data_IF_234478657033
#
_entry.id   IF_234478657033
#
_cell.length_a   1.000
_cell.length_b   1.000
_cell.length_c   1.000
_cell.angle_alpha   90.00
_cell.angle_beta   90.00
_cell.angle_gamma   90.00
#
_symmetry.space_group_name_H-M   'P 1'
#
loop_
_entity.id
_entity.type
_entity.pdbx_description
1 polymer ?
#
# COMPACT_ATOMS: atom_id res chain seq x y z
N UNK A 1 -18.73 -18.88 9.90
CA UNK A 1 -17.85 -19.12 8.88
C UNK A 1 -16.46 -18.90 9.13
N UNK A 2 -15.45 -18.16 9.14
CA UNK A 2 -14.41 -18.31 9.41
C UNK A 2 -13.62 -19.65 10.13
N UNK A 3 -14.48 -20.25 11.12
CA UNK A 3 -14.27 -21.35 11.45
C UNK A 3 -14.15 -22.91 10.72
N UNK A 4 -15.31 -22.78 9.76
CA UNK A 4 -15.18 -23.96 8.53
C UNK A 4 -14.01 -23.54 7.71
N UNK A 5 -13.50 -21.98 7.25
CA UNK A 5 -12.34 -22.08 6.36
C UNK A 5 -11.16 -22.76 6.76
N UNK A 6 -10.68 -22.35 8.40
CA UNK A 6 -9.25 -23.01 8.80
C UNK A 6 -9.27 -24.48 8.87
N UNK A 7 -10.56 -24.97 8.90
CA UNK A 7 -10.15 -26.41 9.07
C UNK A 7 -10.60 -27.49 7.64
N UNK A 8 -10.52 -26.73 6.59
CA UNK A 8 -10.61 -27.31 5.23
C UNK A 8 -9.21 -27.36 4.64
N UNK A 9 -8.61 -25.72 4.74
CA UNK A 9 -6.96 -26.01 4.55
C UNK A 9 -6.30 -27.21 4.68
N UNK A 10 -6.21 -27.73 5.89
CA UNK A 10 -5.37 -28.62 6.67
C UNK A 10 -5.13 -30.01 5.58
N UNK A 11 -6.10 -30.20 5.04
CA UNK A 11 -6.28 -31.46 3.70
C UNK A 11 -5.75 -31.18 2.16
N UNK A 12 -5.30 -30.21 2.56
CA UNK A 12 -4.82 -29.51 0.88
C UNK A 12 -3.92 -29.34 0.18
N UNK A 13 -2.61 -29.27 1.19
CA UNK A 13 -0.78 -29.70 1.13
C UNK A 13 -0.76 -30.61 1.20
N UNK A 14 -0.39 -31.29 0.53
CA UNK A 14 0.36 -32.72 0.04
C UNK A 14 1.90 -32.60 -0.11
N UNK A 15 2.28 -33.27 1.50
CA UNK A 15 3.15 -32.90 1.64
C UNK A 15 3.42 -34.46 1.87
N UNK A 16 4.42 -35.09 0.78
CA UNK A 16 4.50 -36.24 0.38
C UNK A 16 5.46 -37.36 1.58
N UNK A 17 4.91 -38.41 1.29
CA UNK A 17 4.55 -39.80 2.10
C UNK A 17 5.70 -39.93 3.04
N UNK A 18 5.54 -40.21 4.70
CA UNK A 18 6.89 -40.30 5.09
C UNK A 18 7.60 -41.78 4.93
N UNK A 19 8.99 -41.51 4.67
CA UNK A 19 9.82 -42.60 4.47
C UNK A 19 9.90 -43.55 5.17
N UNK A 20 9.49 -45.03 4.99
CA UNK A 20 9.62 -46.35 6.13
C UNK A 20 10.95 -46.26 7.20
N UNK A 21 11.30 -46.10 8.15
CA UNK A 21 12.71 -46.12 8.44
C UNK A 21 12.04 -47.07 9.81
N UNK A 22 12.80 -48.29 9.73
CA UNK A 22 12.68 -49.21 10.69
C UNK A 22 13.02 -48.99 12.24
N UNK A 23 12.51 -50.00 12.93
CA UNK A 23 12.37 -50.47 14.04
C UNK A 23 13.56 -49.90 14.97
N UNK A 24 13.73 -48.79 16.00
CA UNK A 24 14.14 -48.59 17.47
C UNK A 24 13.50 -47.94 18.14
N UNK A 25 13.39 -48.92 19.71
CA UNK A 25 12.39 -48.52 20.54
C UNK A 25 12.56 -47.25 20.81
N UNK A 26 12.02 -46.55 20.88
CA UNK A 26 11.78 -44.80 21.93
C UNK A 26 10.64 -44.87 22.87
N UNK A 27 10.92 -44.99 24.12
CA UNK A 27 9.51 -44.69 25.23
C UNK A 27 8.85 -43.72 24.58
N UNK A 28 7.68 -43.59 24.65
CA UNK A 28 6.40 -42.41 24.76
C UNK A 28 6.82 -42.47 26.04
N UNK A 29 6.97 -41.06 26.61
CA UNK A 29 6.50 -40.33 27.87
C UNK A 29 5.40 -39.23 27.77
N UNK A 30 4.64 -39.95 27.90
CA UNK A 30 3.35 -39.19 27.86
C UNK A 30 3.58 -37.83 28.64
N UNK A 31 3.30 -36.76 27.95
CA UNK A 31 3.00 -35.66 28.41
C UNK A 31 1.39 -35.23 28.15
N UNK A 32 0.96 -34.88 28.73
CA UNK A 32 -0.48 -34.19 28.87
C UNK A 32 -0.43 -32.79 27.80
N UNK A 33 -0.02 -32.70 26.92
CA UNK A 33 0.37 -31.08 26.18
C UNK A 33 -1.31 -30.86 25.95
N UNK A 34 -1.61 -30.07 27.15
CA UNK A 34 -3.65 -29.29 27.20
C UNK A 34 -3.60 -28.36 25.98
N UNK A 35 -4.11 -28.23 25.31
CA UNK A 35 -4.38 -27.36 24.37
C UNK A 35 -4.89 -25.36 25.00
N UNK A 36 -3.86 -25.37 25.51
CA UNK A 36 -3.82 -24.31 26.29
C UNK A 36 -3.32 -22.82 24.98
N UNK A 37 -2.59 -23.86 23.64
CA UNK A 37 -1.68 -22.95 23.03
C UNK A 37 -2.94 -22.25 21.95
N UNK A 38 -4.22 -22.61 21.67
CA UNK A 38 -4.93 -22.37 20.52
C UNK A 38 -5.70 -21.33 20.82
N UNK A 39 -6.19 -20.78 22.26
CA UNK A 39 -6.87 -19.60 22.55
C UNK A 39 -5.61 -18.68 22.57
N UNK A 40 -4.49 -18.67 22.71
CA UNK A 40 -3.18 -17.83 22.81
C UNK A 40 -3.45 -17.35 20.93
N UNK A 41 -2.60 -18.13 20.46
CA UNK A 41 -2.37 -18.22 18.88
C UNK A 41 -4.24 -17.36 18.23
N UNK A 42 -4.77 -17.80 18.60
CA UNK A 42 -6.21 -16.93 18.21
C UNK A 42 -6.85 -16.03 18.46
N UNK A 43 -6.23 -15.71 19.73
CA UNK A 43 -6.28 -14.08 20.55
C UNK A 43 -4.91 -12.88 19.81
N UNK A 44 -3.81 -13.74 19.66
CA UNK A 44 -2.60 -13.60 18.64
C UNK A 44 -2.90 -13.10 17.09
N UNK A 45 -3.78 -14.08 16.54
CA UNK A 45 -3.90 -13.59 15.20
C UNK A 45 -5.05 -12.82 14.91
N UNK A 46 -6.18 -12.69 16.26
CA UNK A 46 -6.98 -11.85 15.94
C UNK A 46 -6.37 -10.04 16.54
N UNK A 47 -5.53 -10.23 17.14
CA UNK A 47 -4.41 -9.00 17.45
C UNK A 47 -4.14 -8.15 16.04
N UNK A 48 -3.10 -9.47 15.45
CA UNK A 48 -2.05 -8.96 14.39
C UNK A 48 -3.38 -8.46 13.36
N UNK A 49 -4.53 -9.43 12.92
CA UNK A 49 -5.52 -8.41 11.89
C UNK A 49 -6.29 -7.68 11.92
N UNK A 50 -6.37 -7.70 13.60
CA UNK A 50 -6.59 -5.69 13.77
C UNK A 50 -5.73 -4.87 13.73
N UNK A 51 -4.34 -4.79 14.20
CA UNK A 51 -3.32 -3.92 14.22
C UNK A 51 -2.84 -3.96 12.48
N UNK A 52 -2.99 -5.05 11.46
CA UNK A 52 -3.11 -4.66 10.20
C UNK A 52 -3.84 -4.11 9.21
N UNK A 53 -5.20 -3.96 9.86
CA UNK A 53 -6.62 -3.39 9.31
C UNK A 53 -6.16 -1.98 9.79
N UNK A 54 -5.96 -1.20 10.45
CA UNK A 54 -5.42 -0.01 10.81
C UNK A 54 -4.14 0.42 10.34
N UNK A 55 -3.04 -0.18 9.78
CA UNK A 55 -2.05 0.35 9.10
C UNK A 55 -1.94 0.82 7.88
N UNK A 56 -1.95 1.96 7.76
CA UNK A 56 -2.17 2.99 6.57
C UNK A 56 -0.73 2.88 6.04
N UNK A 57 -0.09 2.72 5.23
CA UNK A 57 0.80 2.57 4.33
C UNK A 57 1.48 3.86 4.05
N UNK A 58 0.20 4.16 2.96
CA UNK A 58 0.45 5.74 2.45
C UNK A 58 -0.60 6.97 2.73
N UNK A 59 -0.57 7.30 3.63
CA UNK A 59 -1.25 8.55 4.11
C UNK A 59 -0.70 10.33 3.75
N UNK A 60 -1.78 10.85 3.36
CA UNK A 60 -1.54 12.13 3.92
C UNK A 60 -1.47 12.82 5.55
N UNK A 61 -0.65 13.96 5.57
CA UNK A 61 -0.17 14.71 7.01
C UNK A 61 -1.90 15.52 7.23
N UNK A 62 -1.91 15.34 8.53
CA UNK A 62 -2.87 16.50 8.88
C UNK A 62 -3.22 17.45 7.34
N UNK A 63 -2.15 18.30 7.07
CA UNK A 63 -2.62 19.84 6.38
C UNK A 63 -2.41 19.02 4.86
N UNK A 64 -2.08 17.71 4.90
CA UNK A 64 -2.04 17.51 2.99
C UNK A 64 -1.23 18.32 2.25
N UNK A 65 -0.13 18.29 3.14
CA UNK A 65 1.40 19.23 2.29
C UNK A 65 2.66 18.02 2.39
N UNK A 66 2.38 16.96 2.79
CA UNK A 66 3.19 16.18 3.28
C UNK A 66 2.84 14.85 3.16
N UNK A 67 3.68 13.61 2.55
CA UNK A 67 2.99 11.90 2.50
C UNK A 67 3.72 11.29 3.29
N UNK A 68 3.29 10.74 4.23
CA UNK A 68 3.17 9.78 5.58
C UNK A 68 3.24 8.44 4.55
N UNK A 69 4.83 7.64 4.70
CA UNK A 69 4.89 6.61 4.36
C UNK A 69 5.10 5.76 5.35
N UNK A 70 4.73 4.21 5.39
CA UNK A 70 5.54 3.40 6.39
C UNK A 70 7.17 3.01 5.62
N UNK A 71 8.05 3.20 6.15
CA UNK A 71 9.32 2.94 5.27
C UNK A 71 9.28 0.69 5.51
N UNK A 72 9.16 -0.10 4.01
CA UNK A 72 8.54 -1.36 4.18
C UNK A 72 10.02 -2.08 4.66
N UNK A 73 10.71 -1.37 3.82
CA UNK A 73 12.58 -1.72 4.03
C UNK A 73 13.18 -2.23 5.37
N UNK A 74 12.70 -1.66 6.55
CA UNK A 74 12.70 -1.39 7.99
C UNK A 74 11.90 -3.28 8.60
N UNK A 75 10.73 -3.20 7.82
CA UNK A 75 9.82 -4.39 8.28
C UNK A 75 10.53 -5.79 8.08
N UNK A 76 10.33 -7.11 9.28
CA UNK A 76 9.85 -6.75 10.39
C UNK A 76 10.31 -6.13 11.96
N UNK A 77 11.67 -5.74 11.53
CA UNK A 77 12.44 -5.72 12.58
C UNK A 77 12.03 -4.57 13.59
N UNK A 78 11.63 -3.25 12.22
CA UNK A 78 11.18 -1.78 13.46
C UNK A 78 9.94 -1.40 12.11
N UNK A 79 8.88 -0.76 12.73
CA UNK A 79 8.19 0.06 12.13
C UNK A 79 7.98 1.60 12.15
N UNK A 80 8.77 2.05 11.10
CA UNK A 80 8.99 3.63 11.15
C UNK A 80 7.88 4.61 9.73
N UNK A 81 7.84 5.37 10.31
CA UNK A 81 7.06 6.24 9.40
C UNK A 81 7.67 7.54 8.60
N UNK A 82 7.81 7.72 7.51
CA UNK A 82 8.50 8.79 6.33
C UNK A 82 7.12 9.60 6.09
N UNK A 83 7.84 10.83 6.44
CA UNK A 83 7.38 12.42 5.68
C UNK A 83 8.09 12.79 4.60
N UNK A 84 7.05 12.61 3.68
CA UNK A 84 7.93 13.25 2.40
C UNK A 84 7.05 14.48 2.07
N UNK A 85 7.49 15.38 1.52
CA UNK A 85 7.79 16.86 1.11
C UNK A 85 7.86 17.47 -0.13
N UNK A 86 8.94 16.85 -0.63
CA UNK A 86 9.45 16.89 -1.83
C UNK A 86 10.00 15.80 -2.87
N UNK A 87 9.38 16.69 -4.32
CA UNK A 87 9.75 15.14 -5.61
C UNK A 87 10.80 14.53 -5.27
N UNK A 88 12.15 14.77 -5.00
CA UNK A 88 13.16 13.82 -4.35
C UNK A 88 13.21 12.72 -3.60
N UNK A 89 12.32 13.35 -2.17
CA UNK A 89 12.15 12.48 -1.18
C UNK A 89 10.74 11.14 -1.97
N UNK A 90 10.45 11.72 -2.12
CA UNK A 90 8.97 11.05 -3.14
C UNK A 90 9.60 9.97 -3.91
N UNK A 91 10.70 10.57 -4.47
CA UNK A 91 11.69 9.53 -5.91
C UNK A 91 12.54 8.80 -4.99
N UNK A 92 12.80 8.96 -3.87
CA UNK A 92 14.43 8.25 -3.57
C UNK A 92 13.19 6.91 -2.48
N UNK A 93 11.93 7.41 -1.92
CA UNK A 93 11.35 6.51 -1.46
C UNK A 93 10.57 5.34 -2.42
N UNK A 94 10.29 5.79 -3.86
CA UNK A 94 10.17 4.67 -4.50
C UNK A 94 11.05 3.70 -5.46
N UNK A 95 11.95 4.51 -5.93
CA UNK A 95 13.09 4.43 -5.54
C UNK A 95 13.78 2.96 -5.25
N UNK A 96 14.26 3.60 -3.85
CA UNK A 96 14.75 2.29 -2.86
C UNK A 96 13.38 1.38 -2.34
N UNK A 97 12.45 1.61 -2.86
CA UNK A 97 11.20 0.43 -2.25
C UNK A 97 11.31 0.99 -0.89
N UNK A 98 11.38 1.72 -0.35
CA UNK A 98 10.34 2.57 1.02
C UNK A 98 8.88 1.76 0.94
N UNK A 99 8.21 2.38 -0.29
CA UNK A 99 6.78 1.92 -0.62
C UNK A 99 7.19 0.71 -1.74
N UNK A 100 6.55 -0.43 -1.16
CA UNK A 100 5.79 -1.61 -2.13
C UNK A 100 4.73 -1.92 -2.45
N UNK A 101 4.80 -2.48 -3.44
CA UNK A 101 3.12 -3.13 -3.82
C UNK A 101 2.50 -2.09 -5.09
N UNK A 102 2.56 -2.90 -6.09
CA UNK A 102 2.08 -2.08 -7.44
C UNK A 102 0.86 -0.89 -7.21
N UNK A 103 -0.13 -1.39 -6.71
CA UNK A 103 -0.82 -0.08 -6.51
C UNK A 103 -0.95 0.57 -5.47
N UNK A 104 -0.06 0.37 -3.74
CA UNK A 104 0.44 1.40 -2.67
C UNK A 104 1.59 2.25 -3.72
N UNK A 105 2.41 1.91 -4.81
CA UNK A 105 3.26 3.15 -5.51
C UNK A 105 2.33 3.85 -5.97
N UNK A 106 1.21 3.42 -7.09
CA UNK A 106 0.32 4.39 -7.54
C UNK A 106 -0.06 6.06 -6.75
N UNK A 107 -0.68 5.20 -5.84
CA UNK A 107 -1.13 5.92 -4.67
C UNK A 107 -0.19 7.04 -4.28
N UNK A 108 0.89 6.40 -3.46
CA UNK A 108 1.85 7.13 -3.28
C UNK A 108 2.36 8.02 -4.66
N UNK A 109 2.39 7.91 -5.79
CA UNK A 109 2.79 8.93 -6.75
C UNK A 109 1.70 9.90 -6.73
N UNK A 110 0.51 9.57 -6.83
CA UNK A 110 -0.76 10.38 -6.75
C UNK A 110 -0.77 11.55 -5.44
N UNK A 111 -0.20 10.60 -4.06
CA UNK A 111 -0.33 11.86 -3.18
C UNK A 111 0.90 12.78 -3.45
N UNK A 112 2.22 12.17 -3.54
CA UNK A 112 3.08 12.81 -4.25
C UNK A 112 3.14 14.25 -4.77
N UNK A 113 2.66 13.86 -6.37
CA UNK A 113 2.86 14.68 -6.95
C UNK A 113 1.66 16.06 -6.95
N UNK A 114 0.90 15.34 -6.43
CA UNK A 114 -0.51 16.64 -5.68
C UNK A 114 0.64 17.20 -4.54
N UNK A 115 1.24 16.84 -3.53
CA UNK A 115 1.62 17.88 -2.84
C UNK A 115 2.82 18.51 -3.34
N UNK A 116 4.01 18.43 -4.17
CA UNK A 116 4.26 19.18 -5.26
C UNK A 116 3.87 20.30 -6.19
N UNK A 117 2.75 19.76 -6.58
CA UNK A 117 1.90 20.72 -7.23
C UNK A 117 1.43 21.54 -6.68
N UNK A 118 1.15 21.43 -4.89
CA UNK A 118 0.37 22.22 -4.43
C UNK A 118 1.22 23.26 -4.19
N UNK A 119 2.91 23.30 -3.91
CA UNK A 119 3.75 24.23 -3.87
C UNK A 119 4.00 25.11 -5.27
N UNK A 120 3.76 24.49 -6.09
CA UNK A 120 4.13 25.58 -7.36
C UNK A 120 2.98 26.80 -7.31
N UNK A 121 3.91 28.08 -6.91
CA UNK A 121 2.99 29.35 -6.39
C UNK A 121 3.18 30.02 -8.43
N UNK A 122 1.99 29.78 -8.74
CA UNK A 122 1.52 30.52 -10.05
C UNK A 122 -0.17 30.95 -9.95
N UNK A 123 0.04 32.07 -10.91
CA UNK A 123 -1.27 31.81 -11.29
C UNK A 123 -1.43 31.41 -12.71
N UNK A 124 -0.84 31.40 -13.67
CA UNK A 124 -0.57 31.31 -14.84
C UNK A 124 -0.65 29.76 -15.45
N UNK A 125 -1.76 29.33 -15.70
CA UNK A 125 -2.17 27.87 -16.06
C UNK A 125 -0.69 27.27 -17.12
N UNK A 126 0.11 28.06 -17.85
CA UNK A 126 0.72 27.06 -18.63
C UNK A 126 1.85 26.76 -17.66
N UNK A 127 2.51 27.83 -16.65
CA UNK A 127 3.33 28.02 -16.18
C UNK A 127 3.24 26.13 -15.04
N UNK A 128 2.07 26.24 -14.54
CA UNK A 128 1.49 25.49 -13.78
C UNK A 128 1.68 23.87 -14.31
N UNK A 129 1.35 23.98 -15.54
CA UNK A 129 1.05 22.93 -16.32
C UNK A 129 2.57 22.38 -16.35
N UNK A 130 3.35 23.19 -17.41
CA UNK A 130 5.00 22.89 -17.41
C UNK A 130 5.48 22.40 -16.32
N UNK A 131 5.23 23.10 -14.80
CA UNK A 131 6.25 22.75 -13.76
C UNK A 131 5.28 21.64 -13.10
N UNK A 132 4.26 21.30 -13.33
CA UNK A 132 3.61 19.36 -13.25
C UNK A 132 3.75 18.52 -14.30
N UNK A 133 4.30 18.74 -15.31
CA UNK A 133 4.55 17.85 -16.27
C UNK A 133 6.27 17.45 -15.52
N UNK A 134 6.61 18.26 -15.52
CA UNK A 134 8.21 17.85 -15.35
C UNK A 134 8.84 17.38 -14.03
N UNK A 135 7.66 17.63 -12.86
CA UNK A 135 7.76 16.35 -11.87
C UNK A 135 6.80 14.98 -11.92
N UNK A 136 6.08 14.98 -12.69
CA UNK A 136 5.44 13.78 -12.98
C UNK A 136 6.22 12.90 -14.16
N UNK A 137 7.38 13.79 -15.24
CA UNK A 137 8.77 12.88 -15.93
C UNK A 137 9.51 12.52 -14.59
N UNK A 138 10.04 13.29 -13.89
CA UNK A 138 10.58 12.79 -12.80
C UNK A 138 10.28 11.85 -11.81
N UNK A 139 9.07 12.22 -11.46
CA UNK A 139 9.15 10.68 -10.77
C UNK A 139 8.80 9.66 -11.37
N UNK A 140 8.09 9.73 -12.76
CA UNK A 140 8.06 8.37 -13.64
C UNK A 140 9.45 7.70 -13.75
N UNK A 141 10.27 8.36 -13.85
CA UNK A 141 11.43 7.86 -13.57
C UNK A 141 12.32 6.98 -12.54
N UNK A 142 11.31 7.49 -11.36
CA UNK A 142 11.90 6.64 -10.44
C UNK A 142 11.58 4.82 -10.43
N UNK A 143 10.49 4.50 -11.54
CA UNK A 143 10.25 3.10 -11.57
C UNK A 143 9.85 3.03 -13.30
N UNK A 144 10.61 2.94 -14.16
CA UNK A 144 10.04 3.12 -15.54
C UNK A 144 9.02 2.24 -15.74
N UNK A 145 8.96 0.63 -15.24
CA UNK A 145 9.00 -0.60 -15.36
C UNK A 145 7.03 -0.75 -14.43
N UNK A 146 7.19 0.84 -13.40
CA UNK A 146 5.70 0.29 -12.79
C UNK A 146 4.84 0.82 -13.08
N UNK A 147 4.07 -0.39 -13.75
CA UNK A 147 2.70 0.25 -15.16
C UNK A 147 1.88 1.19 -13.66
N UNK A 148 1.34 0.86 -12.11
CA UNK A 148 0.85 1.33 -11.31
C UNK A 148 1.08 2.87 -11.05
N UNK A 149 2.79 3.55 -11.18
CA UNK A 149 3.55 4.29 -11.31
C UNK A 149 2.83 5.51 -12.09
N UNK A 150 2.72 5.10 -13.25
CA UNK A 150 2.87 5.86 -14.65
C UNK A 150 1.17 6.12 -14.88
N UNK A 151 0.76 5.33 -14.59
CA UNK A 151 -1.13 4.65 -15.11
C UNK A 151 -1.41 6.26 -13.69
N UNK A 152 -1.06 6.28 -12.47
CA UNK A 152 -1.53 7.37 -11.44
C UNK A 152 -0.99 8.77 -11.62
N UNK A 153 -0.25 9.08 -12.48
CA UNK A 153 0.35 10.02 -12.58
C UNK A 153 -0.19 10.47 -13.83
N UNK A 154 -0.55 9.61 -14.78
CA UNK A 154 -0.93 10.00 -16.31
C UNK A 154 -2.54 10.38 -15.95
N UNK A 155 -3.33 9.84 -14.71
CA UNK A 155 -4.54 10.07 -14.47
C UNK A 155 -4.49 11.36 -13.59
N UNK A 156 -3.54 11.40 -13.09
CA UNK A 156 -3.72 13.24 -12.25
C UNK A 156 -3.53 14.53 -13.02
N UNK A 157 -2.70 13.83 -14.10
CA UNK A 157 -2.54 14.69 -15.66
C UNK A 157 -4.06 15.39 -16.44
N UNK A 158 -4.42 13.99 -16.33
CA UNK A 158 -5.87 14.07 -17.24
C UNK A 158 -6.91 14.98 -16.45
N UNK A 159 -6.59 15.28 -14.67
CA UNK A 159 -7.56 16.50 -13.91
C UNK A 159 -7.51 18.17 -14.98
N UNK A 160 -6.27 18.02 -15.41
CA UNK A 160 -5.93 19.49 -15.75
C UNK A 160 -6.43 19.72 -17.27
N UNK A 161 -5.88 18.48 -18.00
CA UNK A 161 -6.37 18.35 -19.55
C UNK A 161 -8.61 17.91 -19.45
N UNK A 162 -8.82 17.93 -18.76
CA UNK A 162 -10.16 17.72 -18.74
C UNK A 162 -10.85 19.13 -18.39
N UNK A 163 -10.39 19.87 -17.64
CA UNK A 163 -11.32 20.97 -16.84
C UNK A 163 -10.41 22.50 -17.35
N UNK A 164 -10.16 22.95 -18.71
CA UNK A 164 -9.13 23.98 -19.12
C UNK A 164 -9.57 25.38 -18.66
N UNK A 165 -10.91 25.31 -18.32
CA UNK A 165 -11.70 26.37 -17.85
C UNK A 165 -11.57 26.74 -16.72
N UNK A 166 -10.92 26.13 -15.62
CA UNK A 166 -10.60 26.05 -14.16
C UNK A 166 -9.12 27.18 -13.90
N UNK A 167 -9.05 27.77 -12.78
CA UNK A 167 -7.99 28.38 -12.48
C UNK A 167 -6.76 27.10 -11.62
N UNK A 168 -6.07 27.87 -11.62
CA UNK A 168 -4.64 26.81 -10.79
C UNK A 168 -5.39 26.72 -9.53
N UNK A 169 -6.21 27.22 -8.31
CA UNK A 169 -6.24 27.17 -7.00
C UNK A 169 -7.61 25.75 -7.50
N UNK A 170 -8.40 25.77 -8.06
CA UNK A 170 -9.23 25.09 -8.63
C UNK A 170 -8.86 23.47 -8.93
N UNK A 171 -7.79 23.90 -9.84
CA UNK A 171 -6.60 22.74 -10.40
C UNK A 171 -6.96 21.77 -8.90
N UNK A 172 -5.82 22.65 -8.59
CA UNK A 172 -4.87 22.05 -6.95
C UNK A 172 -5.89 21.41 -6.11
N UNK A 173 -7.49 21.70 -5.71
CA UNK A 173 -8.27 21.53 -5.19
C UNK A 173 -8.93 20.05 -5.95
N UNK A 174 -8.82 19.99 -6.97
CA UNK A 174 -9.68 19.12 -8.31
C UNK A 174 -8.54 17.46 -8.28
N UNK A 175 -6.83 18.31 -8.39
CA UNK A 175 -5.79 17.01 -7.59
C UNK A 175 -6.18 16.60 -6.05
N UNK A 176 -6.67 17.38 -5.52
CA UNK A 176 -6.69 16.59 -4.27
C UNK A 176 -7.31 15.76 -3.76
N UNK A 177 -8.60 16.18 -4.33
CA UNK A 177 -9.67 15.34 -4.43
C UNK A 177 -9.77 13.59 -5.68
N UNK A 178 -8.72 14.03 -6.78
CA UNK A 178 -8.75 12.57 -7.81
C UNK A 178 -7.89 11.87 -6.64
N UNK A 179 -6.37 12.76 -5.64
CA UNK A 179 -5.48 11.89 -5.46
C UNK A 179 -6.08 10.57 -4.34
N UNK A 180 -7.28 10.98 -3.61
CA UNK A 180 -7.88 10.44 -2.90
C UNK A 180 -8.81 9.51 -3.15
N UNK A 181 -9.31 10.07 -4.33
CA UNK A 181 -9.70 8.64 -5.46
C UNK A 181 -9.61 7.53 -5.88
N UNK A 182 -7.88 7.58 -6.30
CA UNK A 182 -6.84 6.48 -6.66
C UNK A 182 -6.95 5.96 -5.19
N UNK A 183 -7.35 6.54 -4.08
CA UNK A 183 -6.43 5.62 -2.73
C UNK A 183 -7.90 4.69 -2.45
N UNK A 184 -8.68 5.54 -2.87
CA UNK A 184 -10.38 5.09 -2.18
C UNK A 184 -10.64 4.06 -2.93
N UNK A 185 -10.39 4.09 -4.33
CA UNK A 185 -11.00 2.74 -5.36
C UNK A 185 -9.80 1.76 -5.12
N UNK A 186 -8.88 1.85 -4.84
CA UNK A 186 -7.74 0.44 -4.04
C UNK A 186 -8.18 0.18 -3.25
N UNK A 187 -8.55 0.57 -2.22
CA UNK A 187 -8.72 -0.03 -1.06
C UNK A 187 -10.18 -0.12 -0.96
N UNK A 188 -11.10 -0.22 -2.01
CA UNK A 188 -12.49 -0.88 -2.52
C UNK A 188 -12.23 -1.61 -3.50
N UNK A 189 -11.39 -1.84 -3.82
CA UNK A 189 -10.91 -3.14 -4.86
C UNK A 189 -10.54 -4.52 -3.80
N UNK A 190 -9.09 -3.99 -3.34
CA UNK A 190 -9.32 -4.84 -2.10
C UNK A 190 -10.03 -5.64 -1.15
N UNK A 191 -11.15 -4.79 -0.54
CA UNK A 191 -12.12 -5.41 0.14
C UNK A 191 -12.95 -6.29 -0.68
N UNK A 192 -13.42 -6.33 -1.92
CA UNK A 192 -13.93 -6.63 -3.34
C UNK A 192 -13.63 -7.84 -3.08
N UNK A 193 -12.12 -8.13 -3.27
CA UNK A 193 -11.84 -9.17 -3.62
C UNK A 193 -11.91 -10.21 -2.57
N UNK A 194 -11.23 -9.43 -0.88
CA UNK A 194 -11.88 -10.00 0.63
C UNK A 194 -12.88 -10.90 0.52
N UNK A 195 -13.84 -10.16 -0.35
CA UNK A 195 -15.50 -10.59 0.07
C UNK A 195 -15.83 -11.45 -1.05
N UNK A 196 -15.36 -11.56 -2.13
CA UNK A 196 -15.56 -12.89 -3.23
C UNK A 196 -14.51 -13.88 -2.59
N UNK A 197 -13.75 -13.65 -1.63
CA UNK A 197 -12.95 -14.95 -1.36
C UNK A 197 -13.67 -15.97 -0.49
N UNK A 198 -14.34 -15.21 0.31
CA UNK A 198 -15.32 -15.88 1.60
C UNK A 198 -16.82 -16.68 0.62
N UNK A 199 -16.88 -16.29 -0.01
CA UNK A 199 -18.28 -17.10 -0.68
C UNK A 199 -18.27 -18.56 -1.39
#
# INVERSE_FOLDING_TARGET
>A
AIRRFLLRERDSWGYGRPCRRSDSGYRRRGGDRSYAGSRELLIYSYRMIQTLSDLKTVRFNEQADGVIILDQTLLPGKEAYLTLTTAEEIWDAIYKLKVRGAPAIGVAAAYGIYVCARRIDTAEKSVFVNEFRKIKEYLAGSRPTAVNLVAALNRMERVLVAHPTLSVPEWKELLYKEAIAIREEDAAACRQIGENCLE
#
